data_IF_058178176041
#
_entry.id   IF_058178176041
#
_cell.length_a   1.000
_cell.length_b   1.000
_cell.length_c   1.000
_cell.angle_alpha   90.00
_cell.angle_beta   90.00
_cell.angle_gamma   90.00
#
_symmetry.space_group_name_H-M   'P 1'
#
loop_
_entity.id
_entity.type
_entity.pdbx_description
1 polymer ?
#
# COMPACT_ATOMS: atom_id res chain seq x y z
N UNK A 1 -18.12 10.79 -8.13
CA UNK A 1 -16.89 10.47 -9.62
C UNK A 1 -16.52 9.02 -9.41
N UNK A 2 -16.25 7.91 -10.30
CA UNK A 2 -15.79 7.07 -9.64
C UNK A 2 -14.69 6.81 -10.77
N UNK A 3 -13.51 6.65 -9.85
CA UNK A 3 -11.87 7.28 -10.25
C UNK A 3 -11.32 5.68 -10.94
N UNK A 4 -11.64 5.15 -10.49
CA UNK A 4 -11.45 3.46 -11.03
C UNK A 4 -12.35 3.08 -12.07
N UNK A 5 -11.94 2.47 -12.80
CA UNK A 5 -12.77 2.09 -13.94
C UNK A 5 -12.42 0.61 -14.88
N UNK A 6 -13.11 -0.18 -14.52
CA UNK A 6 -12.78 -1.07 -14.88
C UNK A 6 -12.59 -1.79 -16.38
N UNK A 7 -11.49 -3.08 -16.61
CA UNK A 7 -11.12 -2.96 -18.09
C UNK A 7 -12.00 -4.11 -18.57
N UNK A 8 -12.10 -4.03 -19.86
CA UNK A 8 -12.38 -5.27 -20.40
C UNK A 8 -11.54 -6.08 -21.25
N UNK A 9 -11.65 -7.41 -21.41
CA UNK A 9 -10.69 -8.37 -21.34
C UNK A 9 -10.05 -8.08 -22.98
N UNK A 10 -10.71 -7.33 -23.84
CA UNK A 10 -10.57 -6.63 -25.07
C UNK A 10 -9.30 -5.75 -24.84
N UNK A 11 -9.82 -4.81 -24.00
CA UNK A 11 -8.79 -3.82 -23.60
C UNK A 11 -7.19 -4.06 -23.07
N UNK A 12 -7.44 -5.43 -22.17
CA UNK A 12 -6.56 -5.88 -21.28
C UNK A 12 -5.18 -6.39 -22.61
N UNK A 13 -5.62 -7.02 -23.47
CA UNK A 13 -5.01 -7.12 -24.31
C UNK A 13 -4.20 -6.21 -25.16
N UNK A 14 -4.91 -5.44 -25.82
CA UNK A 14 -4.26 -4.26 -26.06
C UNK A 14 -3.30 -3.24 -25.13
N UNK A 15 -3.64 -3.42 -23.97
CA UNK A 15 -2.41 -2.25 -22.90
C UNK A 15 -1.30 -3.80 -22.53
N UNK A 16 -0.60 -4.63 -23.55
CA UNK A 16 0.30 -5.55 -22.51
C UNK A 16 0.41 -5.87 -21.31
N UNK A 17 -0.31 -5.95 -20.28
CA UNK A 17 -0.41 -6.34 -19.34
C UNK A 17 0.25 -7.57 -18.58
N UNK A 18 0.54 -7.59 -17.80
CA UNK A 18 1.94 -8.71 -17.02
C UNK A 18 0.43 -9.93 -17.03
N UNK A 19 1.40 -10.90 -17.36
CA UNK A 19 0.42 -12.38 -17.46
C UNK A 19 -0.61 -13.03 -16.92
N UNK A 20 -0.51 -12.34 -15.07
CA UNK A 20 -1.25 -12.41 -14.15
C UNK A 20 -2.62 -11.91 -14.77
N UNK A 21 -2.49 -10.75 -14.99
CA UNK A 21 -3.91 -9.77 -15.97
C UNK A 21 -4.38 -10.16 -16.99
N UNK A 22 -3.41 -10.87 -17.91
CA UNK A 22 -3.93 -11.08 -19.13
C UNK A 22 -5.07 -12.04 -18.94
N UNK A 23 -4.33 -13.12 -18.11
CA UNK A 23 -4.88 -14.27 -18.04
C UNK A 23 -6.16 -14.33 -17.19
N UNK A 24 -7.05 -13.00 -16.25
CA UNK A 24 -8.17 -12.91 -14.99
C UNK A 24 -8.55 -11.58 -15.34
N UNK A 25 -8.52 -11.06 -16.98
CA UNK A 25 -8.71 -9.58 -16.97
C UNK A 25 -10.03 -8.89 -17.00
N UNK A 26 -11.10 -9.97 -16.18
CA UNK A 26 -12.51 -9.03 -15.50
C UNK A 26 -11.94 -8.62 -14.36
N UNK A 27 -11.33 -8.45 -13.35
CA UNK A 27 -10.94 -7.97 -12.26
C UNK A 27 -9.30 -6.63 -12.18
N UNK A 28 -9.61 -6.13 -13.13
CA UNK A 28 -8.63 -5.18 -13.22
C UNK A 28 -9.33 -3.87 -13.67
N UNK A 29 -8.42 -2.73 -12.90
CA UNK A 29 -9.32 -1.48 -12.68
C UNK A 29 -8.27 -0.38 -13.06
N UNK A 30 -8.16 0.32 -13.99
CA UNK A 30 -7.26 1.51 -14.27
C UNK A 30 -7.99 2.96 -13.25
N UNK A 31 -6.88 3.89 -12.71
CA UNK A 31 -7.41 5.40 -12.51
C UNK A 31 -7.20 5.88 -13.50
N UNK A 32 -8.46 6.62 -13.56
CA UNK A 32 -8.41 7.81 -14.72
C UNK A 32 -8.14 9.40 -13.91
N UNK A 33 -7.55 9.39 -12.75
CA UNK A 33 -6.94 10.84 -12.43
C UNK A 33 -6.20 11.39 -12.92
N UNK A 34 -6.13 12.36 -13.71
CA UNK A 34 -5.52 13.46 -14.18
C UNK A 34 -4.52 14.16 -13.31
N UNK A 35 -3.31 13.54 -12.76
CA UNK A 35 -1.89 13.92 -12.17
C UNK A 35 -1.11 13.95 -13.39
N UNK A 36 -1.25 13.30 -14.79
CA UNK A 36 -0.86 13.74 -15.70
C UNK A 36 -1.33 14.19 -16.81
N UNK A 37 -2.20 15.18 -16.88
CA UNK A 37 -2.77 15.59 -18.39
C UNK A 37 -1.28 16.07 -19.00
N UNK A 38 0.12 15.72 -18.51
CA UNK A 38 1.06 15.44 -19.35
C UNK A 38 1.24 14.36 -20.03
N UNK A 39 1.23 13.31 -19.27
CA UNK A 39 1.50 11.91 -20.52
C UNK A 39 0.38 10.71 -20.63
N UNK A 40 -0.50 11.64 -21.80
CA UNK A 40 -1.39 10.79 -22.09
C UNK A 40 -0.90 9.13 -22.80
N UNK A 41 0.50 9.02 -22.52
CA UNK A 41 1.59 7.84 -22.64
C UNK A 41 1.68 6.88 -21.64
N UNK A 42 1.60 7.18 -20.18
CA UNK A 42 1.90 6.35 -19.20
C UNK A 42 2.97 6.47 -18.36
N UNK A 43 3.82 5.18 -17.45
CA UNK A 43 2.82 4.34 -17.17
C UNK A 43 1.53 4.89 -16.40
N UNK A 44 0.22 3.77 -16.64
CA UNK A 44 -0.63 3.95 -15.70
C UNK A 44 -0.94 2.95 -14.93
N UNK A 45 -1.47 3.52 -13.40
CA UNK A 45 -1.73 2.82 -12.60
C UNK A 45 -2.90 1.54 -12.80
N UNK A 46 -2.52 0.49 -12.64
CA UNK A 46 -3.61 -0.69 -12.88
C UNK A 46 -3.71 -1.32 -11.09
N UNK A 47 -4.48 -1.94 -10.96
CA UNK A 47 -4.93 -2.59 -9.39
C UNK A 47 -5.90 -3.88 -10.41
N UNK A 48 -5.36 -5.00 -9.80
CA UNK A 48 -5.86 -6.37 -10.23
C UNK A 48 -5.97 -7.14 -8.71
N UNK A 49 -7.59 -7.95 -9.13
CA UNK A 49 -7.92 -8.53 -8.03
C UNK A 49 -8.06 -10.39 -8.80
N UNK A 50 -6.96 -11.10 -8.87
CA UNK A 50 -6.99 -12.22 -9.19
C UNK A 50 -7.46 -13.34 -7.83
N UNK A 51 -8.80 -13.93 -8.59
CA UNK A 51 -9.26 -15.14 -7.50
C UNK A 51 -8.13 -16.46 -7.45
N UNK A 52 -7.58 -17.18 -6.82
CA UNK A 52 -6.95 -18.17 -6.60
C UNK A 52 -7.46 -19.59 -7.16
N UNK A 53 -7.00 -20.11 -8.22
CA UNK A 53 -7.94 -21.35 -8.40
C UNK A 53 -8.29 -22.53 -8.02
N UNK A 54 -7.42 -22.86 -6.70
CA UNK A 54 -7.76 -23.74 -5.33
C UNK A 54 -8.92 -23.46 -4.70
N UNK A 55 -8.87 -21.87 -4.51
CA UNK A 55 -9.63 -20.87 -3.65
C UNK A 55 -10.07 -19.98 -3.71
N UNK A 56 -11.10 -19.71 -4.65
CA UNK A 56 -11.89 -18.85 -5.25
C UNK A 56 -12.35 -17.82 -4.24
N UNK A 57 -12.28 -18.12 -2.92
CA UNK A 57 -12.88 -17.06 -1.48
C UNK A 57 -11.42 -16.43 -1.26
N UNK A 58 -10.26 -16.74 -1.87
CA UNK A 58 -9.08 -16.10 -1.88
C UNK A 58 -8.25 -15.41 -3.00
N UNK A 59 -8.52 -13.76 -3.08
CA UNK A 59 -8.00 -13.05 -4.45
C UNK A 59 -6.30 -12.44 -3.78
N UNK A 60 -5.44 -12.49 -4.98
CA UNK A 60 -4.44 -12.28 -5.05
C UNK A 60 -4.57 -10.37 -5.25
N UNK A 61 -5.17 -9.03 -4.71
CA UNK A 61 -4.26 -7.86 -4.86
C UNK A 61 -3.14 -7.78 -5.58
N UNK A 62 -2.92 -6.88 -6.67
CA UNK A 62 -1.27 -6.67 -7.05
C UNK A 62 -1.39 -5.30 -7.65
N UNK A 63 -1.04 -4.47 -7.41
CA UNK A 63 -0.89 -2.59 -8.17
C UNK A 63 0.17 -3.56 -9.34
N UNK A 64 0.26 -2.94 -10.46
CA UNK A 64 0.78 -3.10 -11.51
C UNK A 64 0.48 -1.98 -12.30
N UNK A 65 1.13 -0.97 -13.21
CA UNK A 65 1.36 -0.47 -14.47
C UNK A 65 1.69 -1.05 -15.80
N UNK A 66 0.59 -0.25 -16.67
CA UNK A 66 0.49 -0.35 -17.79
C UNK A 66 1.57 0.39 -18.57
N UNK A 67 2.00 -0.03 -19.78
CA UNK A 67 2.82 0.64 -20.49
C UNK A 67 2.34 0.71 -22.37
N UNK A 68 2.21 1.67 -22.62
CA UNK A 68 1.49 1.94 -23.85
C UNK A 68 2.35 1.76 -24.80
N UNK A 69 2.47 0.75 -26.23
CA UNK A 69 3.48 0.28 -27.27
C UNK A 69 4.19 1.49 -28.00
N UNK A 70 3.55 2.37 -28.41
CA UNK A 70 4.02 4.10 -28.82
C UNK A 70 5.55 4.43 -28.53
N UNK A 71 5.53 4.13 -26.79
CA UNK A 71 6.66 4.57 -25.98
C UNK A 71 7.86 4.18 -25.93
N UNK A 72 7.77 2.85 -26.63
CA UNK A 72 9.00 2.01 -26.79
C UNK A 72 10.26 2.97 -26.65
N UNK A 73 10.29 4.12 -27.27
CA UNK A 73 11.53 4.77 -27.19
C UNK A 73 11.86 5.80 -25.99
N UNK A 74 10.95 5.54 -25.09
CA UNK A 74 11.47 6.57 -23.81
C UNK A 74 10.96 5.09 -22.48
N UNK A 75 12.11 4.53 -22.43
CA UNK A 75 11.87 4.08 -21.02
C UNK A 75 12.05 4.40 -20.20
N UNK A 76 11.23 4.91 -19.43
CA UNK A 76 10.83 5.64 -18.20
C UNK A 76 11.21 4.62 -16.96
N UNK A 77 11.74 4.21 -16.03
CA UNK A 77 11.58 3.04 -15.09
C UNK A 77 10.67 3.19 -14.57
N UNK A 78 10.53 2.23 -14.83
CA UNK A 78 8.43 2.27 -13.91
C UNK A 78 8.56 0.86 -13.09
N UNK A 79 8.87 1.03 -11.84
CA UNK A 79 8.75 0.25 -10.63
C UNK A 79 7.58 -0.54 -10.59
N UNK A 80 6.56 -0.01 -11.31
CA UNK A 80 5.29 -1.16 -10.60
C UNK A 80 5.02 -2.28 -11.84
N UNK A 81 5.83 -1.92 -13.21
CA UNK A 81 6.10 -2.85 -13.94
C UNK A 81 6.70 -3.81 -14.07
N UNK A 82 7.72 -4.01 -12.98
CA UNK A 82 8.00 -5.05 -11.96
C UNK A 82 8.01 -6.08 -11.06
N UNK A 83 7.63 -7.05 -10.90
CA UNK A 83 6.87 -7.90 -9.67
C UNK A 83 7.12 -7.54 -8.65
N UNK A 84 8.94 -6.92 -8.57
CA UNK A 84 9.75 -6.80 -7.41
C UNK A 84 8.99 -5.21 -7.28
N UNK A 85 9.50 -4.90 -5.84
CA UNK A 85 9.36 -3.45 -5.19
C UNK A 85 8.79 -2.38 -5.32
N UNK A 86 7.75 -3.08 -6.25
CA UNK A 86 6.55 -1.56 -6.90
C UNK A 86 5.78 -0.95 -5.94
N UNK A 87 5.73 0.14 -5.89
CA UNK A 87 4.80 1.13 -4.90
C UNK A 87 4.09 2.02 -5.47
N UNK A 88 2.17 2.41 -5.25
CA UNK A 88 1.86 3.09 -5.62
C UNK A 88 1.62 4.56 -4.88
N UNK A 89 1.29 5.58 -5.70
CA UNK A 89 1.25 6.80 -5.42
C UNK A 89 -0.33 7.16 -5.32
N UNK A 90 -1.18 7.52 -4.31
CA UNK A 90 -2.50 7.71 -4.66
C UNK A 90 -2.48 9.22 -3.89
N UNK A 91 -2.97 10.18 -4.90
CA UNK A 91 -4.07 11.41 -3.70
C UNK A 91 -5.03 10.85 -3.21
N UNK A 92 -5.57 11.66 -2.25
CA UNK A 92 -6.51 11.26 -1.25
C UNK A 92 -7.85 10.98 -2.19
N UNK A 93 -8.46 11.41 -3.10
CA UNK A 93 -9.55 11.28 -4.02
C UNK A 93 -9.35 9.59 -4.21
N UNK A 94 -8.11 9.29 -4.99
CA UNK A 94 -8.06 7.89 -5.20
C UNK A 94 -7.10 6.94 -4.36
N UNK A 95 -7.38 7.28 -3.13
CA UNK A 95 -7.03 6.43 -2.15
C UNK A 95 -8.70 6.32 -1.68
N UNK A 96 -9.50 7.36 -1.65
CA UNK A 96 -11.11 7.15 -1.43
C UNK A 96 -11.81 5.62 -2.27
N UNK A 97 -11.45 6.16 -3.45
CA UNK A 97 -11.84 5.55 -4.48
C UNK A 97 -11.30 3.51 -4.41
N UNK A 98 -10.06 3.41 -3.96
CA UNK A 98 -9.44 2.28 -3.61
C UNK A 98 -10.41 1.91 -2.35
N UNK A 99 -10.70 2.14 -1.31
CA UNK A 99 -11.33 2.02 -0.44
C UNK A 99 -12.91 1.51 -1.02
N UNK A 100 -13.39 2.46 -1.23
CA UNK A 100 -14.53 1.74 -2.41
C UNK A 100 -14.33 0.56 -3.36
N UNK A 101 -13.50 0.38 -4.29
CA UNK A 101 -12.92 -0.53 -4.62
C UNK A 101 -12.77 -1.97 -3.70
N UNK A 102 -12.55 -1.55 -2.85
CA UNK A 102 -11.96 -3.26 -1.65
C UNK A 102 -13.36 -3.29 -1.34
N UNK A 103 -14.12 -2.42 -1.11
CA UNK A 103 -15.26 -2.63 -0.11
C UNK A 103 -16.42 -3.48 -0.91
N UNK A 104 -16.57 -2.77 -2.76
CA UNK A 104 -17.45 -3.56 -3.47
C UNK A 104 -16.84 -4.87 -4.14
N UNK A 105 -15.39 -5.26 -4.24
CA UNK A 105 -15.06 -6.54 -4.58
C UNK A 105 -15.00 -7.35 -3.13
N UNK A 106 -14.98 -6.85 -1.88
CA UNK A 106 -15.81 -7.73 -0.81
C UNK A 106 -17.30 -7.99 -0.64
N UNK A 107 -17.90 -7.40 -0.70
CA UNK A 107 -19.59 -7.49 -1.23
C UNK A 107 -20.06 -8.76 -2.28
N UNK A 108 -18.75 -9.00 -3.24
CA UNK A 108 -19.13 -9.68 -4.22
C UNK A 108 -18.60 -11.22 -4.11
N UNK A 109 -17.29 -11.32 -3.17
CA UNK A 109 -17.15 -12.19 -2.33
C UNK A 109 -17.74 -13.14 -2.17
N UNK A 110 -17.39 -14.71 -1.87
CA UNK A 110 -18.36 -15.73 -1.08
C UNK A 110 -18.03 -15.41 0.69
N UNK A 111 -19.20 -15.38 0.97
CA UNK A 111 -19.15 -15.85 2.36
C UNK A 111 -18.04 -16.80 2.64
N UNK A 112 -16.77 -16.19 3.54
CA UNK A 112 -15.92 -17.06 4.36
C UNK A 112 -16.62 -17.54 5.27
N UNK A 113 -16.03 -18.60 6.41
CA UNK A 113 -16.38 -18.63 7.44
C UNK A 113 -16.16 -17.42 8.83
N UNK A 114 -17.28 -17.19 9.10
CA UNK A 114 -16.98 -16.16 10.32
C UNK A 114 -15.47 -16.37 11.02
N UNK A 115 -14.86 -15.03 10.60
CA UNK A 115 -13.98 -14.98 12.00
C UNK A 115 -14.08 -13.43 12.87
N UNK A 116 -12.89 -13.24 13.60
CA UNK A 116 -12.60 -11.52 14.40
C UNK A 116 -11.80 -11.26 12.97
N UNK A 117 -12.08 -9.58 12.59
CA UNK A 117 -10.84 -9.29 12.06
C UNK A 117 -9.59 -8.83 12.93
N UNK A 118 -8.49 -9.44 12.34
CA UNK A 118 -7.73 -9.45 12.96
C UNK A 118 -6.48 -10.03 11.82
N UNK A 119 -6.56 -9.54 10.52
CA UNK A 119 -6.14 -10.17 8.77
C UNK A 119 -4.38 -9.41 9.32
N UNK A 120 -4.57 -7.55 9.74
CA UNK A 120 -3.13 -7.23 9.84
C UNK A 120 -3.09 -6.74 11.16
N UNK A 121 -2.01 -6.82 11.64
CA UNK A 121 -1.28 -6.23 12.93
C UNK A 121 0.06 -4.83 12.40
N UNK A 122 -0.39 -3.74 13.17
CA UNK A 122 0.77 -2.18 12.92
C UNK A 122 2.04 -3.01 13.95
N UNK A 123 3.05 -2.87 12.61
CA UNK A 123 4.47 -3.09 13.69
C UNK A 123 5.11 -1.46 13.90
N UNK A 124 5.63 -1.68 15.20
CA UNK A 124 6.03 -0.23 16.17
C UNK A 124 7.18 -0.42 15.61
N UNK A 125 7.58 0.90 15.02
CA UNK A 125 8.96 0.94 15.01
C UNK A 125 10.35 0.67 15.74
N UNK A 126 10.06 0.46 16.93
CA UNK A 126 11.20 -0.70 17.26
C UNK A 126 11.52 -1.66 16.28
N UNK A 127 10.31 -2.61 16.26
CA UNK A 127 10.54 -3.90 15.20
C UNK A 127 10.55 -3.83 14.27
N UNK A 128 10.75 -2.26 12.99
CA UNK A 128 11.11 -2.34 11.60
C UNK A 128 12.03 -3.23 11.19
N UNK A 129 13.43 -3.17 12.25
CA UNK A 129 14.81 -3.63 11.70
C UNK A 129 14.67 -5.34 11.79
N UNK A 130 13.55 -5.85 12.66
CA UNK A 130 13.74 -7.16 12.57
C UNK A 130 13.20 -7.49 11.01
N UNK A 131 12.37 -7.00 10.15
CA UNK A 131 11.86 -6.97 8.74
C UNK A 131 12.91 -5.71 7.62
N UNK A 132 14.25 -5.72 8.37
CA UNK A 132 15.00 -4.94 7.55
C UNK A 132 14.17 -3.62 7.18
N UNK A 133 13.57 -3.05 7.90
CA UNK A 133 12.98 -1.93 7.02
C UNK A 133 14.01 -0.91 7.94
N UNK A 134 14.48 -0.26 7.18
CA UNK A 134 15.36 1.16 7.42
C UNK A 134 15.07 2.44 7.10
N UNK A 135 14.13 3.22 8.12
CA UNK A 135 13.58 4.41 7.79
C UNK A 135 15.40 5.41 7.69
N UNK A 136 15.02 6.23 5.86
CA UNK A 136 16.04 7.36 5.72
C UNK A 136 15.70 8.12 6.24
N UNK A 137 16.55 8.74 7.75
CA UNK A 137 16.60 9.90 8.55
C UNK A 137 16.00 10.84 8.46
N UNK A 138 15.53 10.92 6.80
CA UNK A 138 15.33 12.84 6.19
C UNK A 138 14.15 12.83 5.10
N UNK A 139 13.23 11.65 5.59
CA UNK A 139 11.82 11.97 4.97
C UNK A 139 10.74 12.33 6.05
N UNK A 140 10.57 13.18 6.39
CA UNK A 140 9.85 13.79 6.75
C UNK A 140 8.04 13.25 7.14
N UNK A 141 7.72 12.21 6.38
CA UNK A 141 6.68 11.84 6.47
C UNK A 141 6.69 10.38 6.96
N UNK A 142 5.31 10.64 7.84
CA UNK A 142 4.71 9.49 9.40
C UNK A 142 4.30 8.25 8.47
N UNK A 143 5.22 7.13 8.34
CA UNK A 143 4.92 6.05 8.24
C UNK A 143 4.62 5.09 8.68
N UNK A 144 3.50 3.96 7.98
CA UNK A 144 2.89 2.97 9.21
C UNK A 144 3.34 1.80 8.33
N UNK A 145 3.99 0.46 9.18
CA UNK A 145 3.88 -0.78 8.67
C UNK A 145 3.14 -1.58 9.01
N UNK A 146 2.21 -2.69 8.49
CA UNK A 146 1.38 -3.28 8.71
C UNK A 146 1.83 -4.94 8.18
N UNK A 147 1.76 -5.63 9.43
CA UNK A 147 2.16 -7.34 8.84
C UNK A 147 0.79 -7.99 8.90
N UNK A 148 0.50 -8.74 7.53
CA UNK A 148 -0.21 -9.47 7.52
C UNK A 148 -0.23 -10.62 8.68
N UNK A 149 -0.88 -10.39 9.88
CA UNK A 149 -0.70 -12.19 10.28
C UNK A 149 -1.68 -13.44 10.64
N UNK A 150 -3.02 -12.84 9.64
CA UNK A 150 -3.36 -14.19 8.63
C UNK A 150 -3.51 -14.12 7.33
N UNK A 151 -2.62 -14.71 6.72
CA UNK A 151 -2.80 -15.47 5.72
C UNK A 151 -3.50 -16.34 5.07
N UNK A 152 -4.58 -16.28 4.02
CA UNK A 152 -5.77 -16.98 3.79
C UNK A 152 -5.01 -18.37 2.80
N UNK A 153 -4.14 -17.84 2.29
CA UNK A 153 -3.55 -18.34 1.49
C UNK A 153 -2.00 -19.90 1.88
N UNK A 154 -2.17 -19.53 3.75
CA UNK A 154 -1.10 -20.31 3.70
C UNK A 154 -1.14 -21.95 4.09
N UNK A 155 -1.99 -22.50 4.09
CA UNK A 155 -1.70 -24.21 3.96
C UNK A 155 -2.22 -24.55 2.16
N UNK A 156 -1.44 -23.69 1.37
CA UNK A 156 -1.33 -24.08 0.06
C UNK A 156 -0.03 -23.99 -0.35
N UNK A 157 0.86 -23.37 0.85
CA UNK A 157 2.57 -23.28 0.10
C UNK A 157 3.27 -23.89 1.25
N UNK A 158 4.11 -24.70 0.28
CA UNK A 158 5.33 -25.01 1.13
C UNK A 158 5.99 -24.24 2.48
N UNK A 159 6.08 -22.62 1.15
CA UNK A 159 6.94 -21.72 2.44
C UNK A 159 6.23 -20.83 3.24
N UNK A 160 6.90 -20.46 3.94
CA UNK A 160 6.39 -19.50 5.10
C UNK A 160 6.69 -18.39 4.64
N UNK A 161 5.77 -17.46 4.38
CA UNK A 161 5.31 -16.01 3.21
C UNK A 161 4.97 -14.92 4.91
N UNK A 162 5.77 -14.08 4.17
CA UNK A 162 5.38 -12.99 5.06
C UNK A 162 4.95 -11.84 3.95
N UNK A 163 3.69 -11.29 4.37
CA UNK A 163 2.99 -9.80 3.76
C UNK A 163 3.23 -9.08 4.31
N UNK A 164 3.23 -7.93 3.97
CA UNK A 164 3.19 -6.46 4.48
C UNK A 164 2.67 -5.78 3.67
N UNK A 165 2.15 -4.13 4.27
CA UNK A 165 1.83 -2.86 3.86
C UNK A 165 2.79 -2.13 4.13
N UNK A 166 3.59 -1.24 3.62
CA UNK A 166 4.34 -0.06 4.10
C UNK A 166 3.51 1.13 3.45
N UNK A 167 3.19 2.24 4.30
CA UNK A 167 2.01 3.26 3.94
C UNK A 167 2.71 4.45 4.50
N UNK A 168 3.12 5.32 3.46
CA UNK A 168 4.17 6.87 3.68
C UNK A 168 2.52 7.83 3.35
N UNK A 169 3.12 7.93 4.50
CA UNK A 169 1.94 9.40 4.92
C UNK A 169 2.52 10.60 4.80
N UNK A 170 2.06 11.38 4.08
CA UNK A 170 2.42 13.15 3.57
C UNK A 170 2.64 14.09 5.04
N UNK A 171 3.60 14.77 5.90
CA UNK A 171 3.85 15.61 6.30
C UNK A 171 2.84 16.73 6.30
N UNK A 172 1.98 16.78 7.54
CA UNK A 172 0.77 17.57 7.39
C UNK A 172 1.21 19.48 7.03
N UNK A 173 0.41 20.15 5.76
CA UNK A 173 1.14 20.91 4.51
C UNK A 173 2.20 20.55 3.89
N UNK A 174 2.63 19.40 3.53
CA UNK A 174 3.85 18.95 2.51
C UNK A 174 3.10 18.47 1.49
N UNK A 175 2.97 19.94 0.80
CA UNK A 175 2.29 20.14 -0.67
C UNK A 175 3.22 20.11 -1.88
N UNK A 176 3.07 18.93 -2.22
CA UNK A 176 3.90 18.85 -4.24
C UNK A 176 3.42 20.06 -4.70
N UNK A 177 4.26 21.38 -4.79
CA UNK A 177 4.30 22.24 -5.71
C UNK A 177 3.61 21.45 -7.04
N UNK A 178 2.89 21.14 -7.94
CA UNK A 178 2.84 21.16 -8.85
C UNK A 178 2.67 22.72 -10.27
N UNK A 179 2.96 21.96 -11.03
CA UNK A 179 2.72 23.60 -11.97
C UNK A 179 2.28 23.96 -12.17
N UNK A 180 0.57 24.22 -11.85
CA UNK A 180 -0.45 24.62 -11.26
C UNK A 180 -0.59 25.09 -9.87
N UNK A 181 -1.57 26.05 -9.46
CA UNK A 181 -1.34 26.08 -8.20
C UNK A 181 -2.74 25.23 -7.09
N UNK A 182 -2.53 23.69 -7.68
CA UNK A 182 -3.42 22.93 -6.66
C UNK A 182 -2.09 21.96 -5.37
N UNK A 183 -2.18 22.18 -4.53
CA UNK A 183 -1.77 21.76 -3.32
C UNK A 183 -2.55 19.97 -3.21
N UNK A 184 -1.81 19.25 -3.55
CA UNK A 184 -2.14 17.58 -3.72
C UNK A 184 -1.05 16.74 -2.89
N UNK A 185 -1.92 16.68 -1.30
CA UNK A 185 -1.46 15.95 -0.85
C UNK A 185 -1.57 14.32 -0.98
N UNK A 186 -0.32 13.47 -1.10
CA UNK A 186 -0.33 12.44 -2.22
C UNK A 186 0.24 11.24 -0.61
N UNK A 187 -0.31 9.81 -1.07
CA UNK A 187 0.52 8.62 -0.31
C UNK A 187 0.70 7.55 -1.09
N UNK A 188 1.76 7.06 -0.59
CA UNK A 188 2.53 6.17 -0.96
C UNK A 188 2.32 5.25 -0.38
N UNK A 189 1.92 3.99 -1.03
CA UNK A 189 1.51 2.67 -0.42
C UNK A 189 2.05 1.27 -0.98
N UNK A 190 3.01 0.70 -0.49
CA UNK A 190 3.78 -0.45 -0.83
C UNK A 190 3.39 -1.68 -0.27
N UNK A 191 2.70 -2.80 -1.05
CA UNK A 191 2.51 -4.54 -0.69
C UNK A 191 3.88 -4.69 -0.70
N UNK A 192 4.07 -5.52 0.23
CA UNK A 192 5.45 -6.31 -0.13
C UNK A 192 4.94 -8.27 0.40
N UNK A 193 5.62 -8.65 -0.53
CA UNK A 193 5.68 -10.38 -0.23
C UNK A 193 6.97 -11.17 -0.50
N UNK A 194 7.53 -11.67 0.98
CA UNK A 194 8.48 -12.62 0.56
C UNK A 194 8.47 -13.78 1.65
N UNK A 195 9.49 -14.58 1.44
CA UNK A 195 9.38 -16.25 2.64
C UNK A 195 10.39 -15.06 3.44
N UNK A 196 10.05 -15.95 4.81
CA UNK A 196 10.70 -15.84 6.00
C UNK A 196 12.08 -16.21 5.81
N UNK A 197 12.78 -16.95 4.91
CA UNK A 197 14.25 -17.50 4.48
C UNK A 197 14.76 -15.89 4.13
N UNK A 198 14.23 -15.16 3.43
CA UNK A 198 15.07 -14.43 3.08
C UNK A 198 15.15 -13.17 3.89
N UNK A 199 14.34 -13.24 5.49
CA UNK A 199 14.96 -12.40 6.11
C UNK A 199 16.28 -12.69 6.79
N UNK A 200 16.73 -13.54 6.39
CA UNK A 200 18.01 -14.33 7.54
C UNK A 200 19.29 -13.72 6.41
N UNK A 201 18.95 -12.80 5.40
CA UNK A 201 20.25 -12.91 5.00
C UNK A 201 20.23 -11.44 4.96
N UNK A 202 20.99 -10.44 5.31
CA UNK A 202 21.05 -9.17 5.98
C UNK A 202 21.42 -8.09 4.89
N UNK A 203 21.39 -8.67 3.59
CA UNK A 203 21.30 -7.70 2.80
C UNK A 203 19.94 -7.75 1.82
N UNK A 204 18.91 -8.67 2.51
CA UNK A 204 17.86 -8.61 1.91
C UNK A 204 16.94 -7.05 2.25
N UNK A 205 16.48 -6.45 1.16
CA UNK A 205 16.19 -4.96 1.44
C UNK A 205 14.61 -5.67 0.87
N UNK A 206 13.27 -5.84 1.56
CA UNK A 206 11.75 -6.01 1.78
C UNK A 206 11.13 -5.41 0.59
N UNK A 207 11.69 -3.34 1.05
CA UNK A 207 11.14 -2.70 0.25
C UNK A 207 11.28 -2.68 -1.33
N UNK A 208 12.53 -3.15 -1.69
CA UNK A 208 13.23 -3.00 -3.14
C UNK A 208 12.72 -4.61 -3.64
N UNK A 209 13.34 -5.47 -2.74
CA UNK A 209 13.42 -6.88 -3.50
C UNK A 209 12.16 -8.18 -3.42
N UNK A 210 11.04 -7.21 -2.67
CA UNK A 210 9.95 -8.21 -2.11
C UNK A 210 8.90 -8.00 -3.84
N UNK A 211 8.02 -9.27 -3.34
CA UNK A 211 7.15 -9.20 -4.52
C UNK A 211 5.88 -8.49 -4.64
N UNK A 212 5.35 -6.96 -5.06
CA UNK A 212 4.20 -6.40 -4.89
C UNK A 212 3.09 -6.76 -4.95
N UNK A 213 2.67 -7.85 -4.11
CA UNK A 213 1.15 -8.30 -4.02
C UNK A 213 0.71 -8.58 -2.44
N UNK A 214 -0.33 -8.53 -2.23
CA UNK A 214 -1.02 -9.71 -1.21
C UNK A 214 -2.13 -10.51 -1.01
N UNK A 215 -2.34 -11.43 -0.71
CA UNK A 215 -3.70 -12.20 0.04
C UNK A 215 -4.37 -12.02 0.52
N UNK A 216 -5.60 -11.89 -0.13
CA UNK A 216 -6.79 -11.52 0.63
C UNK A 216 -8.20 -12.10 1.00
N UNK A 217 -8.62 -12.49 2.18
CA UNK A 217 -10.35 -12.94 1.52
C UNK A 217 -11.12 -11.94 1.85
N UNK A 218 -12.51 -12.12 2.01
CA UNK A 218 -13.33 -11.08 2.26
C UNK A 218 -13.15 -10.40 3.13
N UNK A 219 -12.37 -10.94 4.52
CA UNK A 219 -12.47 -10.13 5.90
C UNK A 219 -11.21 -9.20 5.69
N UNK A 220 -10.06 -10.05 5.02
CA UNK A 220 -8.89 -9.21 4.85
C UNK A 220 -8.71 -7.56 4.01
N UNK A 221 -9.75 -7.64 2.90
CA UNK A 221 -10.55 -6.68 1.94
C UNK A 221 -10.98 -5.80 2.71
N UNK A 222 -12.59 -6.17 3.60
CA UNK A 222 -12.73 -5.19 4.38
C UNK A 222 -11.86 -4.16 5.54
N UNK A 223 -10.78 -4.95 6.28
CA UNK A 223 -9.91 -4.98 6.90
C UNK A 223 -9.05 -3.84 6.33
N UNK A 224 -7.91 -4.01 5.43
CA UNK A 224 -7.37 -3.20 3.91
C UNK A 224 -8.02 -1.64 4.05
N UNK A 225 -9.38 -1.86 3.66
CA UNK A 225 -10.52 -0.91 3.22
C UNK A 225 -10.39 0.02 4.82
N UNK A 226 -10.54 -0.57 5.93
CA UNK A 226 -10.99 0.13 7.00
C UNK A 226 -9.54 0.80 7.36
N UNK A 227 -8.25 0.19 7.43
CA UNK A 227 -7.12 0.85 7.07
C UNK A 227 -6.50 2.03 6.65
N UNK A 228 -7.17 1.65 5.70
CA UNK A 228 -6.83 2.40 4.38
C UNK A 228 -8.03 4.15 4.88
N UNK A 229 -9.34 3.58 5.39
CA UNK A 229 -10.08 4.65 5.77
C UNK A 229 -9.46 5.64 6.91
N UNK A 230 -8.84 4.81 8.03
CA UNK A 230 -8.28 5.06 9.17
C UNK A 230 -7.32 6.34 8.51
N UNK A 231 -6.08 6.00 8.11
CA UNK A 231 -4.99 6.80 7.51
C UNK A 231 -5.33 8.06 6.65
N UNK A 232 -6.74 8.17 6.33
CA UNK A 232 -7.46 9.29 5.42
C UNK A 232 -8.09 9.86 6.30
N UNK A 233 -8.74 9.38 7.51
CA UNK A 233 -8.99 10.19 8.60
C UNK A 233 -8.33 10.98 9.29
N UNK A 234 -7.44 10.09 10.01
CA UNK A 234 -6.18 10.87 10.78
C UNK A 234 -5.45 12.09 10.09
N UNK A 235 -5.08 11.77 8.67
CA UNK A 235 -5.13 13.25 7.84
C UNK A 235 -6.21 14.33 7.85
N UNK A 236 -7.08 14.15 7.96
CA UNK A 236 -7.76 14.85 8.06
C UNK A 236 -8.45 16.02 8.96
N UNK A 237 -8.04 15.52 10.45
CA UNK A 237 -8.35 16.23 11.62
C UNK A 237 -6.81 17.40 11.97
N UNK A 238 -6.88 17.74 11.00
CA UNK A 238 -5.82 18.81 11.16
C UNK A 238 -6.72 20.28 10.17
N UNK A 239 -7.40 20.95 10.71
CA UNK A 239 -7.65 22.16 9.82
C UNK A 239 -6.78 23.18 9.78
N UNK A 240 -6.69 23.16 8.41
CA UNK A 240 -6.22 24.27 7.41
C UNK A 240 -6.12 25.62 8.28
N UNK A 241 -5.75 25.90 9.83
CA UNK A 241 -5.74 26.92 10.47
C UNK A 241 -4.80 28.12 10.23
N UNK A 242 -4.99 28.91 9.35
CA UNK A 242 -4.35 30.29 9.30
C UNK A 242 -4.51 31.00 10.33
N UNK A 243 -3.11 31.56 10.90
CA UNK A 243 -2.75 32.38 12.32
C UNK A 243 -2.82 31.97 13.51
N UNK A 244 -1.62 31.32 13.67
CA UNK A 244 -1.13 31.79 14.83
C UNK A 244 0.38 32.01 14.97
N UNK A 245 0.71 32.72 14.22
CA UNK A 245 2.02 33.19 14.39
C UNK A 245 2.34 34.46 15.37
N UNK A 246 2.17 34.20 16.90
CA UNK A 246 2.65 34.83 17.76
C UNK A 246 2.42 34.02 19.54
N UNK A 247 3.05 33.64 19.92
CA UNK A 247 3.99 34.28 20.87
C UNK A 247 5.23 32.79 21.39
N UNK A 248 6.52 33.40 21.47
CA UNK A 248 7.64 32.01 21.77
C UNK A 248 7.36 33.01 23.39
N UNK A 249 7.33 31.88 24.32
CA UNK A 249 7.16 32.23 25.82
C UNK A 249 8.74 31.44 25.68
N UNK A 250 9.81 32.18 25.56
CA UNK A 250 11.15 32.21 26.00
C UNK A 250 11.03 31.90 27.84
N UNK A 251 12.20 31.05 28.72
CA UNK A 251 12.27 30.63 29.53
C UNK A 251 11.91 29.56 30.20
N UNK A 252 12.80 28.67 30.37
CA UNK A 252 12.68 27.70 31.54
C UNK A 252 12.13 27.28 32.33
N UNK A 253 11.64 25.79 31.75
CA UNK A 253 10.82 24.80 33.00
C UNK A 253 11.75 23.50 32.63
N UNK A 254 12.55 23.07 33.66
CA UNK A 254 13.27 21.44 33.87
C UNK A 254 11.74 20.15 33.35
N UNK A 255 12.19 19.35 32.53
CA UNK A 255 11.48 18.12 32.89
C UNK A 255 12.27 17.12 33.95
N UNK A 256 11.43 16.68 34.37
CA UNK A 256 11.68 15.72 35.45
C UNK A 256 12.35 14.19 35.00
N UNK A 257 13.26 13.81 35.55
CA UNK A 257 13.42 12.49 35.56
C UNK A 257 12.60 11.35 35.82
N UNK A 258 12.40 10.89 34.97
CA UNK A 258 11.86 9.03 35.66
C UNK A 258 10.70 8.59 34.70
N UNK A 259 11.19 7.64 34.06
CA UNK A 259 10.11 6.10 34.18
C UNK A 259 11.16 4.98 33.18
N UNK A 260 11.87 4.97 33.83
CA UNK A 260 12.33 3.21 33.20
C UNK A 260 11.31 2.15 33.63
N UNK A 261 11.75 1.03 32.49
CA UNK A 261 11.65 -0.48 32.89
C UNK A 261 10.10 -0.69 33.23
N UNK A 262 9.77 -1.70 31.68
CA UNK A 262 9.41 -3.23 31.67
C UNK A 262 10.06 -3.88 30.33
N UNK A 263 9.98 -5.01 30.98
CA UNK A 263 10.96 -5.58 30.65
C UNK A 263 10.17 -6.73 28.80
N UNK A 264 11.54 -6.95 28.12
CA UNK A 264 11.50 -7.92 27.17
C UNK A 264 11.19 -9.39 27.80
N UNK A 265 10.31 -10.23 27.45
CA UNK A 265 10.47 -11.87 27.71
C UNK A 265 9.54 -12.45 26.97
N UNK A 266 9.45 -13.03 25.79
CA UNK A 266 8.54 -14.19 24.69
C UNK A 266 7.91 -13.61 23.36
N UNK A 267 9.17 -13.42 22.75
CA UNK A 267 9.07 -14.03 21.11
C UNK A 267 10.53 -14.71 20.63
N UNK A 268 10.29 -15.77 20.70
CA UNK A 268 11.30 -16.85 20.37
C UNK A 268 11.25 -18.11 20.32
N UNK A 269 9.43 -19.22 20.06
CA UNK A 269 8.97 -19.63 20.19
C UNK A 269 8.32 -20.02 18.88
N UNK A 270 7.63 -19.81 17.77
CA UNK A 270 7.67 -20.72 16.98
C UNK A 270 7.67 -20.62 15.52
#
# INVERSE_FOLDING_TARGET
MNIWFKLSPDQVQDYQVPDPIANAPTNSFYSTTPLSNLYHDGPWLLLSFQAMAKRPFVVTFQPCAVEFSFINEFKAFNPLSTAAGGKITLIREEMNGLVELLNSYAAQMPNGKPRAFNTFEQIEPAQWENFHIYTNLHLTARQRVYLQVHDPAADLRDESLVSMIVVTIPPVGATTRGFRRHEVTQYTIAFRQFSLSQLSDPKFSPLEQAVSRIELDRYGLIELALLLQDILEDTSHFPFGLNEISSFPTGDQELPANFFSMSNQQYLAL
#
